data_IF_878782824688
#
_entry.id   IF_878782824688
#
_cell.length_a   1.000
_cell.length_b   1.000
_cell.length_c   1.000
_cell.angle_alpha   90.00
_cell.angle_beta   90.00
_cell.angle_gamma   90.00
#
_symmetry.space_group_name_H-M   'P 1'
#
loop_
_entity.id
_entity.type
_entity.pdbx_description
1 polymer ?
#
# COMPACT_ATOMS: atom_id res chain seq x y z
N UNK A 1 -0.28 -16.59 -14.06
CA UNK A 1 1.31 -15.78 -15.05
C UNK A 1 1.81 -14.99 -13.88
N UNK A 2 1.76 -14.30 -13.06
CA UNK A 2 2.38 -13.18 -12.43
C UNK A 2 2.36 -13.19 -11.19
N UNK A 3 1.29 -14.08 -10.72
CA UNK A 3 2.01 -14.99 -9.24
C UNK A 3 3.22 -15.91 -9.33
N UNK A 4 3.19 -16.82 -10.29
CA UNK A 4 4.00 -17.82 -10.92
C UNK A 4 5.48 -17.44 -11.04
N UNK A 5 5.26 -15.78 -11.39
CA UNK A 5 6.99 -15.43 -12.40
C UNK A 5 7.53 -14.82 -10.84
N UNK A 6 6.73 -14.58 -10.25
CA UNK A 6 7.29 -13.54 -8.65
C UNK A 6 8.00 -14.67 -7.92
N UNK A 7 6.92 -15.90 -7.68
CA UNK A 7 7.65 -17.12 -7.16
C UNK A 7 8.39 -18.06 -7.16
N UNK A 8 8.44 -18.62 -8.43
CA UNK A 8 9.57 -18.75 -9.58
C UNK A 8 10.95 -18.20 -8.90
N UNK A 9 11.23 -16.74 -9.35
CA UNK A 9 12.18 -15.61 -8.63
C UNK A 9 12.76 -15.48 -7.43
N UNK A 10 11.78 -16.10 -6.16
CA UNK A 10 11.61 -15.67 -4.92
C UNK A 10 12.29 -17.13 -4.45
N UNK A 11 12.18 -18.60 -5.45
CA UNK A 11 12.40 -19.31 -5.06
C UNK A 11 14.12 -19.60 -5.61
N UNK A 12 14.47 -18.66 -6.83
CA UNK A 12 15.78 -18.75 -7.40
C UNK A 12 16.45 -18.14 -6.59
N UNK A 13 16.27 -17.00 -6.33
CA UNK A 13 17.08 -16.75 -5.43
C UNK A 13 16.68 -16.37 -4.08
N UNK A 14 16.15 -18.01 -2.94
CA UNK A 14 16.14 -18.18 -1.99
C UNK A 14 15.76 -16.77 -1.39
N UNK A 15 14.87 -16.23 -1.53
CA UNK A 15 14.16 -15.04 -0.90
C UNK A 15 13.36 -15.20 0.00
N UNK A 16 13.19 -14.65 1.69
CA UNK A 16 12.37 -15.36 2.84
C UNK A 16 10.96 -14.86 2.49
N UNK A 17 10.63 -13.71 2.03
CA UNK A 17 9.59 -12.94 1.86
C UNK A 17 8.82 -13.57 0.78
N UNK A 18 7.47 -13.06 0.34
CA UNK A 18 5.98 -13.89 -0.50
C UNK A 18 5.79 -12.68 -0.88
N UNK A 19 5.36 -12.88 -2.44
CA UNK A 19 4.72 -12.37 -3.26
C UNK A 19 3.18 -11.76 -2.82
N UNK A 20 2.68 -10.94 -2.71
CA UNK A 20 1.16 -10.66 -2.37
C UNK A 20 0.56 -9.50 -3.42
N UNK A 21 -0.67 -9.62 -4.23
CA UNK A 21 -1.19 -9.01 -5.34
C UNK A 21 -2.06 -8.38 -4.70
N UNK A 22 -2.44 -7.05 -5.21
CA UNK A 22 -3.89 -7.02 -4.98
C UNK A 22 -4.22 -5.68 -6.30
N UNK A 23 -5.45 -5.74 -6.88
CA UNK A 23 -5.84 -5.60 -7.86
C UNK A 23 -6.97 -3.97 -7.58
N UNK A 24 -6.20 -2.89 -7.98
CA UNK A 24 -6.61 -1.46 -8.00
C UNK A 24 -8.37 -1.30 -8.67
N UNK A 25 -9.16 -1.31 -8.05
CA UNK A 25 -10.70 -1.12 -8.28
C UNK A 25 -11.32 -0.01 -9.18
N UNK A 26 -10.39 1.01 -9.16
CA UNK A 26 -10.45 2.39 -9.96
C UNK A 26 -10.14 1.62 -11.52
N UNK A 27 -9.69 0.68 -11.68
CA UNK A 27 -9.56 -0.02 -13.22
C UNK A 27 -10.84 -0.03 -13.50
N UNK A 28 -11.33 -1.28 -12.40
CA UNK A 28 -13.04 -1.97 -13.09
C UNK A 28 -13.32 -2.47 -11.95
N UNK A 29 -14.56 -1.64 -11.77
CA UNK A 29 -15.16 -1.86 -10.33
C UNK A 29 -16.27 -2.67 -10.45
N UNK A 30 -16.82 -3.42 -11.76
CA UNK A 30 -17.86 -4.09 -12.47
C UNK A 30 -17.92 -5.51 -11.40
N UNK A 31 -18.96 -6.05 -11.09
CA UNK A 31 -19.25 -6.86 -10.29
C UNK A 31 -18.91 -8.39 -11.17
N UNK A 32 -19.07 -8.14 -12.36
CA UNK A 32 -18.92 -9.37 -13.51
C UNK A 32 -17.52 -9.61 -13.80
N UNK A 33 -16.65 -8.45 -13.34
CA UNK A 33 -15.23 -8.56 -13.28
C UNK A 33 -14.63 -8.89 -11.96
N UNK A 34 -15.13 -8.00 -10.78
CA UNK A 34 -14.33 -8.02 -9.44
C UNK A 34 -15.19 -10.40 -8.95
N UNK A 35 -16.10 -10.42 -9.41
CA UNK A 35 -16.48 -11.55 -8.53
C UNK A 35 -15.70 -12.96 -8.93
N UNK A 36 -15.24 -13.17 -10.52
CA UNK A 36 -14.36 -14.05 -10.90
C UNK A 36 -12.93 -14.08 -10.88
N UNK A 37 -12.35 -12.72 -10.61
CA UNK A 37 -11.10 -12.25 -9.99
C UNK A 37 -10.67 -12.50 -9.07
N UNK A 38 -11.56 -12.54 -7.54
CA UNK A 38 -11.98 -12.65 -6.64
C UNK A 38 -12.05 -14.23 -6.44
N UNK A 39 -12.92 -14.91 -7.04
CA UNK A 39 -12.72 -16.24 -6.80
C UNK A 39 -11.75 -17.30 -7.50
N UNK A 40 -10.77 -17.11 -8.70
CA UNK A 40 -9.94 -17.48 -9.06
C UNK A 40 -8.78 -17.00 -8.14
N UNK A 41 -8.40 -16.11 -7.38
CA UNK A 41 -7.35 -15.41 -6.65
C UNK A 41 -7.61 -16.09 -5.38
N UNK A 42 -8.73 -16.62 -5.24
CA UNK A 42 -8.70 -17.28 -3.18
C UNK A 42 -7.48 -17.90 -3.13
N UNK A 43 -7.06 -18.98 -4.02
CA UNK A 43 -5.46 -19.59 -3.59
C UNK A 43 -4.20 -18.86 -3.92
N UNK A 44 -4.24 -18.10 -4.20
CA UNK A 44 -3.07 -16.71 -4.49
C UNK A 44 -2.95 -15.58 -2.90
N UNK A 45 -4.39 -15.91 -2.21
CA UNK A 45 -4.27 -14.72 -1.47
C UNK A 45 -4.47 -13.32 -1.99
N UNK A 46 -5.31 -13.61 -3.08
CA UNK A 46 -5.39 -11.51 -3.93
C UNK A 46 -6.36 -10.86 -3.78
N UNK A 47 -6.21 -9.59 -3.64
CA UNK A 47 -6.70 -8.72 -2.26
C UNK A 47 -7.08 -7.57 -3.87
N UNK A 48 -7.67 -6.53 -2.96
CA UNK A 48 -8.38 -5.47 -3.54
C UNK A 48 -7.40 -4.05 -3.09
N UNK A 49 -7.23 -3.25 -4.18
CA UNK A 49 -6.84 -1.92 -3.70
C UNK A 49 -7.86 -0.67 -3.69
N UNK A 50 -8.57 -0.24 -2.90
CA UNK A 50 -9.37 1.04 -2.91
C UNK A 50 -8.86 2.49 -2.91
N UNK A 51 -9.24 3.14 -3.26
CA UNK A 51 -8.94 4.70 -3.69
C UNK A 51 -9.86 5.89 -3.36
N UNK A 52 -11.08 5.27 -2.98
CA UNK A 52 -12.12 6.12 -2.63
C UNK A 52 -13.20 5.22 -1.55
N UNK A 53 -14.17 5.87 -0.86
CA UNK A 53 -14.77 5.25 0.19
C UNK A 53 -15.63 4.14 -0.42
N UNK A 54 -16.22 4.75 -1.65
CA UNK A 54 -17.48 3.60 -2.45
C UNK A 54 -16.53 2.33 -3.12
N UNK A 55 -14.66 2.62 -3.45
CA UNK A 55 -14.44 1.33 -3.94
C UNK A 55 -13.94 0.79 -2.41
N UNK A 56 -13.96 1.33 -1.12
CA UNK A 56 -13.56 0.58 0.27
C UNK A 56 -14.77 -0.58 0.67
N UNK A 57 -15.94 0.34 0.18
CA UNK A 57 -17.20 -0.31 0.39
C UNK A 57 -17.07 -2.06 -0.61
N UNK A 58 -16.83 -1.76 -2.07
CA UNK A 58 -16.73 -2.66 -2.89
C UNK A 58 -15.46 -4.12 -2.18
N UNK A 59 -15.05 -3.78 -1.97
CA UNK A 59 -13.45 -4.30 -1.60
C UNK A 59 -14.08 -4.76 -0.18
N UNK A 60 -14.40 -4.66 1.08
CA UNK A 60 -15.19 -4.95 1.84
C UNK A 60 -16.06 -5.79 1.67
N UNK A 61 -17.35 -5.92 0.64
CA UNK A 61 -18.34 -6.23 -0.20
C UNK A 61 -17.77 -7.73 -0.88
N UNK A 62 -16.63 -7.90 -1.49
CA UNK A 62 -15.89 -8.86 -2.39
C UNK A 62 -15.16 -9.90 -1.72
N UNK A 63 -14.20 -8.79 -1.16
CA UNK A 63 -12.62 -9.73 -0.85
C UNK A 63 -13.12 -10.88 0.20
N UNK A 64 -11.96 -11.35 0.07
CA UNK A 64 -12.16 -12.97 0.63
C UNK A 64 -11.63 -12.61 2.36
N UNK A 65 -11.96 -12.73 3.26
CA UNK A 65 -11.36 -12.46 4.53
C UNK A 65 -9.77 -13.40 5.14
N UNK A 66 -9.01 -12.49 5.25
CA UNK A 66 -7.94 -12.82 4.98
C UNK A 66 -6.97 -12.49 3.61
N UNK A 67 -7.39 -11.91 2.77
CA UNK A 67 -6.74 -11.53 1.57
C UNK A 67 -6.90 -9.81 1.77
N UNK A 68 -5.53 -9.19 1.79
CA UNK A 68 -5.13 -7.55 1.85
C UNK A 68 -6.49 -6.72 0.87
N UNK A 69 -6.51 -5.81 1.65
CA UNK A 69 -7.22 -4.45 1.51
C UNK A 69 -6.05 -3.46 1.44
N UNK A 70 -5.84 -3.08 0.09
CA UNK A 70 -4.98 -1.49 0.70
C UNK A 70 -5.99 -0.41 0.33
N UNK A 71 -5.78 0.50 1.68
CA UNK A 71 -6.32 1.73 1.08
C UNK A 71 -5.99 2.88 0.29
N UNK A 72 -5.93 3.43 -0.63
CA UNK A 72 -4.97 4.43 -1.28
C UNK A 72 -5.35 5.33 -1.81
N UNK A 73 -4.81 6.47 -2.00
CA UNK A 73 -5.16 7.72 -2.25
C UNK A 73 -5.64 9.00 -1.32
N UNK A 74 -6.11 9.92 -1.30
CA UNK A 74 -6.17 10.67 -0.27
C UNK A 74 -7.81 10.50 0.52
N UNK A 75 -7.83 10.52 2.19
CA UNK A 75 -8.34 9.85 2.63
C UNK A 75 -8.64 10.73 4.08
N UNK A 76 -10.33 11.21 3.96
CA UNK A 76 -10.69 12.07 5.16
C UNK A 76 -10.98 11.31 6.11
N UNK A 77 -11.22 11.78 7.14
CA UNK A 77 -11.88 11.10 8.44
C UNK A 77 -12.70 10.14 7.88
N UNK A 78 -13.93 10.01 7.61
CA UNK A 78 -14.79 9.08 7.32
C UNK A 78 -14.45 7.84 6.50
N UNK A 79 -13.56 8.17 5.63
CA UNK A 79 -13.18 6.86 5.07
C UNK A 79 -11.95 6.31 5.86
N UNK A 80 -10.99 6.71 6.57
CA UNK A 80 -10.50 6.14 7.74
C UNK A 80 -11.12 5.54 8.49
N UNK A 81 -12.18 6.08 9.19
CA UNK A 81 -13.04 5.21 9.99
C UNK A 81 -13.76 4.06 9.60
N UNK A 82 -13.91 4.12 8.42
CA UNK A 82 -14.62 2.98 7.47
C UNK A 82 -13.62 1.53 7.44
N UNK A 83 -12.51 2.26 7.40
CA UNK A 83 -10.98 1.38 7.41
C UNK A 83 -11.16 0.61 8.99
N UNK A 84 -11.25 1.21 10.04
CA UNK A 84 -11.52 0.65 11.34
C UNK A 84 -12.47 -0.20 11.44
N UNK A 85 -13.60 0.20 10.76
CA UNK A 85 -14.65 -0.70 11.13
C UNK A 85 -14.04 -1.82 9.84
N UNK A 86 -14.01 -1.77 8.99
CA UNK A 86 -13.52 -3.07 8.08
C UNK A 86 -12.55 -3.60 8.65
N UNK A 87 -11.29 -3.23 9.80
CA UNK A 87 -10.16 -4.30 10.56
C UNK A 87 -11.41 -4.80 11.25
N UNK A 88 -12.74 -4.26 11.89
CA UNK A 88 -13.45 -5.06 13.44
C UNK A 88 -13.73 -6.16 12.80
N UNK A 89 -14.19 -5.84 11.44
CA UNK A 89 -15.16 -7.06 10.74
C UNK A 89 -13.88 -8.14 10.19
N UNK A 90 -12.87 -8.20 10.43
CA UNK A 90 -11.90 -9.34 10.57
C UNK A 90 -11.67 -8.76 8.92
N UNK A 91 -11.38 -8.00 8.35
CA UNK A 91 -10.37 -7.64 7.33
C UNK A 91 -8.55 -7.58 7.45
N UNK A 92 -7.93 -7.90 6.60
CA UNK A 92 -6.52 -7.79 6.50
C UNK A 92 -6.34 -6.20 6.00
N UNK A 93 -6.82 -5.09 6.08
CA UNK A 93 -6.90 -3.81 5.81
C UNK A 93 -5.26 -2.73 6.19
N UNK A 94 -4.66 -2.57 5.47
CA UNK A 94 -3.90 -1.79 5.13
C UNK A 94 -4.32 -0.20 5.10
N UNK A 95 -4.15 1.14 5.50
CA UNK A 95 -3.86 2.29 5.47
C UNK A 95 -2.58 3.04 4.64
N UNK A 96 -3.00 3.59 2.95
CA UNK A 96 -1.61 3.96 2.89
C UNK A 96 -1.46 5.45 3.23
N UNK A 97 -1.10 5.61 4.12
CA UNK A 97 -0.87 7.66 4.27
C UNK A 97 0.11 8.24 3.53
N UNK A 98 -0.66 9.42 2.56
CA UNK A 98 -0.05 10.11 1.67
C UNK A 98 0.55 11.80 2.14
N UNK A 99 -0.07 11.92 3.77
CA UNK A 99 0.63 13.30 3.83
C UNK A 99 0.21 12.79 5.55
N UNK A 100 0.85 13.64 6.22
CA UNK A 100 0.64 13.84 8.05
C UNK A 100 -0.51 14.02 8.58
N UNK A 101 -1.19 15.11 7.89
CA UNK A 101 -2.42 15.16 7.96
C UNK A 101 -3.92 13.83 8.09
N UNK A 102 -3.35 12.55 7.31
CA UNK A 102 -3.90 11.41 7.75
C UNK A 102 -3.87 10.79 8.64
N UNK A 103 -2.76 11.06 9.08
CA UNK A 103 -1.86 10.45 9.99
C UNK A 103 -2.64 10.83 11.59
N UNK A 104 -2.60 12.43 11.35
CA UNK A 104 -3.33 12.73 13.03
C UNK A 104 -4.74 12.38 13.13
N UNK A 105 -5.48 12.39 11.83
CA UNK A 105 -6.70 11.92 11.43
C UNK A 105 -6.92 10.04 12.02
N UNK A 106 -6.05 9.26 11.84
CA UNK A 106 -6.18 7.98 12.10
C UNK A 106 -5.86 7.89 13.84
N UNK A 107 -5.23 9.09 14.04
CA UNK A 107 -5.12 8.84 15.78
C UNK A 107 -6.21 9.71 16.29
N UNK A 108 -6.88 10.61 15.93
CA UNK A 108 -8.23 11.12 16.06
C UNK A 108 -9.33 9.65 15.99
N UNK A 109 -9.46 8.99 15.59
CA UNK A 109 -10.14 8.01 15.04
C UNK A 109 -9.79 7.10 16.36
N UNK A 110 -8.65 7.05 16.55
CA UNK A 110 -8.33 5.81 16.98
C UNK A 110 -8.87 6.19 18.85
N UNK A 111 -8.58 7.27 19.25
CA UNK A 111 -8.85 8.53 20.27
C UNK A 111 -10.43 7.88 20.23
N UNK A 112 -11.17 8.71 19.28
CA UNK A 112 -12.34 8.40 19.68
C UNK A 112 -13.16 7.03 20.06
N UNK A 113 -13.10 6.56 19.32
CA UNK A 113 -13.69 5.05 19.25
C UNK A 113 -13.21 3.92 19.74
N UNK A 114 -11.75 4.03 20.39
CA UNK A 114 -10.77 2.88 20.99
C UNK A 114 -10.89 1.66 20.21
N UNK A 115 -11.26 1.95 18.91
CA UNK A 115 -11.34 0.34 18.19
C UNK A 115 -9.66 0.18 17.73
N UNK A 116 -9.20 -1.48 17.26
CA UNK A 116 -7.74 -1.31 17.15
C UNK A 116 -7.31 -0.84 15.92
N UNK A 117 -6.27 -0.18 15.49
CA UNK A 117 -6.12 0.53 14.07
C UNK A 117 -6.04 -0.83 13.13
N UNK A 118 -6.09 -0.14 12.32
CA UNK A 118 -5.69 -0.91 10.58
C UNK A 118 -4.23 -0.77 10.50
N UNK A 119 -3.58 -1.74 9.67
CA UNK A 119 -2.32 -1.65 9.85
C UNK A 119 -2.22 -0.34 9.12
N UNK A 120 -1.00 0.72 8.91
CA UNK A 120 -0.11 1.46 8.42
C UNK A 120 0.29 1.44 7.79
N UNK A 121 0.34 1.80 6.42
CA UNK A 121 1.72 1.90 5.19
C UNK A 121 2.02 3.39 5.36
N UNK A 122 2.92 3.93 4.61
CA UNK A 122 3.79 5.28 4.33
C UNK A 122 4.24 5.04 2.72
N UNK A 123 2.81 5.73 2.23
CA UNK A 123 3.61 6.16 0.62
C UNK A 123 4.85 7.22 0.64
N UNK A 124 6.01 6.69 0.07
CA UNK A 124 7.22 7.52 0.51
C UNK A 124 7.26 8.04 -1.30
N UNK A 125 7.57 9.65 -1.15
CA UNK A 125 8.26 10.10 -2.24
C UNK A 125 9.69 9.86 -2.84
N UNK A 126 9.89 8.99 -3.99
CA UNK A 126 11.27 8.47 -3.97
C UNK A 126 12.03 10.15 -5.15
N UNK A 127 13.33 9.84 -4.92
CA UNK A 127 14.20 10.77 -6.18
C UNK A 127 13.73 10.49 -7.40
N UNK A 128 14.08 8.37 -7.56
CA UNK A 128 14.00 8.26 -8.65
C UNK A 128 12.84 8.62 -9.60
N UNK A 129 12.83 9.13 -10.66
CA UNK A 129 11.77 9.69 -11.13
C UNK A 129 11.29 8.05 -12.16
N UNK A 130 9.98 8.42 -12.48
CA UNK A 130 9.48 6.89 -13.38
C UNK A 130 9.73 7.33 -14.84
N UNK A 131 9.47 6.52 -15.78
CA UNK A 131 9.48 6.70 -17.39
C UNK A 131 8.06 6.07 -17.79
N UNK A 132 8.25 7.00 -18.58
CA UNK A 132 7.28 6.65 -19.90
C UNK A 132 5.76 8.17 -19.45
N UNK A 133 4.71 8.29 -20.38
CA UNK A 133 3.65 9.02 -20.17
C UNK A 133 3.52 9.91 -18.85
N UNK A 134 3.22 9.23 -17.90
CA UNK A 134 3.01 9.93 -16.51
C UNK A 134 4.33 9.90 -15.81
N UNK A 135 5.50 9.72 -16.15
CA UNK A 135 6.74 10.13 -15.60
C UNK A 135 6.84 11.38 -14.44
N UNK A 136 6.03 12.28 -14.75
CA UNK A 136 5.60 13.38 -14.01
C UNK A 136 4.85 13.15 -12.21
N UNK A 137 4.04 11.81 -12.34
CA UNK A 137 3.54 11.57 -11.33
C UNK A 137 4.43 10.64 -10.06
N UNK A 138 6.01 11.20 -10.29
CA UNK A 138 6.29 10.02 -9.65
C UNK A 138 7.77 11.29 -9.47
N UNK A 139 8.79 10.51 -8.51
CA UNK A 139 9.69 11.74 -8.11
C UNK A 139 10.06 12.78 -7.46
N UNK A 140 11.24 13.86 -7.49
CA UNK A 140 10.95 15.21 -6.76
C UNK A 140 9.76 15.89 -6.98
N UNK A 141 9.23 15.93 -8.38
CA UNK A 141 8.20 17.10 -8.45
C UNK A 141 6.70 16.11 -8.20
N UNK A 142 7.05 14.69 -7.54
CA UNK A 142 5.56 14.11 -7.53
C UNK A 142 4.75 15.27 -6.22
N UNK A 143 3.51 15.13 -6.47
CA UNK A 143 2.67 15.78 -5.31
C UNK A 143 1.95 15.03 -4.20
N UNK A 144 2.73 13.61 -4.65
CA UNK A 144 1.50 12.43 -3.54
C UNK A 144 3.19 11.91 -3.04
N UNK A 145 2.58 11.33 -1.43
CA UNK A 145 3.48 10.59 -0.68
C UNK A 145 4.55 11.63 0.20
N UNK A 146 4.78 10.86 1.26
CA UNK A 146 6.18 11.61 2.02
C UNK A 146 7.18 11.77 1.32
N UNK A 147 8.07 12.61 1.60
CA UNK A 147 9.20 13.54 1.95
C UNK A 147 10.21 12.70 2.78
N UNK A 148 11.24 12.55 2.85
CA UNK A 148 12.21 11.50 3.63
C UNK A 148 11.45 12.67 5.37
N UNK A 149 11.79 13.59 5.08
CA UNK A 149 11.69 14.45 6.65
C UNK A 149 9.81 13.77 7.03
N UNK A 150 9.42 13.99 6.31
CA UNK A 150 7.63 14.35 6.62
C UNK A 150 7.97 12.34 6.90
N UNK A 151 8.41 11.38 6.66
CA UNK A 151 8.72 9.80 6.66
C UNK A 151 9.29 10.10 8.26
N UNK A 152 9.76 10.68 8.83
CA UNK A 152 10.68 11.15 10.65
C UNK A 152 9.70 11.68 10.98
N UNK A 153 9.12 12.97 10.36
CA UNK A 153 7.86 13.14 11.31
C UNK A 153 6.42 11.93 11.42
N UNK A 154 6.64 11.93 10.54
CA UNK A 154 5.61 10.44 11.16
C UNK A 154 5.84 9.53 11.68
N UNK A 155 6.83 9.04 11.82
CA UNK A 155 7.61 8.15 12.86
C UNK A 155 7.55 8.44 13.88
N UNK A 156 8.27 10.04 14.56
CA UNK A 156 7.90 10.27 15.61
C UNK A 156 6.35 10.63 16.05
N UNK A 157 5.35 11.56 15.29
CA UNK A 157 4.38 11.03 15.59
C UNK A 157 3.61 9.72 16.21
N UNK A 158 4.24 8.62 15.38
CA UNK A 158 3.71 7.89 15.26
C UNK A 158 4.39 6.55 17.14
N UNK A 159 5.19 7.29 17.22
CA UNK A 159 5.81 6.66 18.48
C UNK A 159 5.31 7.78 19.55
N UNK A 160 5.13 8.85 19.77
CA UNK A 160 4.69 9.59 21.00
C UNK A 160 2.84 9.30 21.14
N UNK A 161 2.04 8.63 19.91
CA UNK A 161 0.93 8.43 20.06
C UNK A 161 1.14 6.64 20.70
N UNK A 162 2.02 6.03 20.55
CA UNK A 162 2.21 4.27 20.58
C UNK A 162 1.85 3.29 19.72
N UNK A 163 1.58 4.13 18.25
CA UNK A 163 0.92 3.46 17.15
C UNK A 163 2.14 2.69 16.30
N UNK A 164 3.55 2.98 16.56
CA UNK A 164 4.35 2.23 15.90
C UNK A 164 3.96 0.76 15.60
N UNK A 165 3.77 0.10 16.47
CA UNK A 165 3.60 -1.46 16.14
C UNK A 165 1.94 -1.39 15.04
N UNK A 166 1.54 -0.31 14.23
CA UNK A 166 0.90 -0.84 13.21
C UNK A 166 1.07 -0.40 12.00
N UNK A 167 2.59 0.11 11.88
CA UNK A 167 3.73 0.14 10.95
C UNK A 167 3.69 -0.88 10.10
N UNK A 168 3.50 -1.11 9.51
CA UNK A 168 3.83 -2.65 8.24
C UNK A 168 4.07 -2.64 7.23
N UNK A 169 4.02 -1.68 6.57
CA UNK A 169 4.18 -1.55 4.96
C UNK A 169 4.67 0.26 4.76
N UNK A 170 5.58 -0.20 3.54
CA UNK A 170 5.57 1.05 2.60
C UNK A 170 5.48 1.21 1.22
N UNK A 171 5.00 2.06 1.18
CA UNK A 171 4.71 2.01 -0.43
C UNK A 171 5.11 3.19 -1.32
N UNK A 172 5.48 2.94 -2.62
CA UNK A 172 5.77 3.31 -3.38
C UNK A 172 5.26 3.14 -5.13
N UNK A 173 4.61 4.23 -6.01
CA UNK A 173 4.23 4.49 -6.98
C UNK A 173 5.11 5.21 -8.07
N UNK A 174 5.73 4.46 -9.46
CA UNK A 174 6.82 5.40 -10.22
C UNK A 174 6.16 5.54 -11.31
N UNK A 175 4.89 5.68 -11.50
CA UNK A 175 4.21 5.54 -12.92
C UNK A 175 3.72 4.75 -13.28
N UNK A 176 2.46 4.56 -14.31
CA UNK A 176 2.36 3.42 -15.44
C UNK A 176 2.75 3.47 -16.70
N UNK A 177 2.89 2.22 -17.22
CA UNK A 177 2.94 1.96 -18.88
C UNK A 177 4.67 2.30 -18.64
N UNK A 178 5.15 1.32 -17.81
CA UNK A 178 6.61 1.21 -17.66
C UNK A 178 7.43 0.60 -18.79
N UNK A 179 7.75 1.22 -19.57
CA UNK A 179 8.82 0.17 -21.26
C UNK A 179 10.03 0.03 -20.10
N UNK A 180 10.74 0.33 -18.99
CA UNK A 180 11.63 0.17 -18.65
C UNK A 180 11.96 -0.32 -17.15
N UNK A 181 12.45 -1.38 -16.50
CA UNK A 181 12.74 -2.16 -15.60
C UNK A 181 13.74 -1.06 -14.47
N UNK A 182 14.74 -0.20 -15.14
CA UNK A 182 15.70 0.47 -14.55
C UNK A 182 15.16 1.23 -13.56
N UNK A 183 14.45 2.19 -14.01
CA UNK A 183 13.47 2.84 -12.80
C UNK A 183 12.83 2.14 -11.69
N UNK A 184 12.34 0.94 -11.77
CA UNK A 184 12.00 0.00 -11.13
C UNK A 184 12.78 -0.57 -10.12
N UNK A 185 13.96 -0.81 -10.93
CA UNK A 185 15.14 -1.19 -9.86
C UNK A 185 16.38 -0.16 -8.93
N UNK A 186 16.25 1.73 -9.33
CA UNK A 186 16.01 2.30 -8.35
C UNK A 186 15.03 2.65 -7.59
N UNK A 187 13.87 2.44 -7.93
CA UNK A 187 12.98 3.19 -6.62
C UNK A 187 13.20 1.66 -5.44
N UNK A 188 13.43 0.43 -5.98
CA UNK A 188 13.58 -0.59 -5.22
C UNK A 188 14.59 -0.17 -4.27
N UNK A 189 15.51 -0.14 -4.40
CA UNK A 189 17.31 0.32 -3.87
C UNK A 189 17.07 1.47 -2.96
N UNK A 190 16.20 2.68 -3.23
CA UNK A 190 15.98 4.22 -2.55
C UNK A 190 14.59 3.43 -1.60
N UNK A 191 13.81 2.82 -1.90
CA UNK A 191 12.77 2.18 -0.43
C UNK A 191 13.40 1.28 0.23
N UNK A 192 14.45 0.46 -0.03
CA UNK A 192 14.85 -0.58 0.57
C UNK A 192 15.85 -0.11 1.51
N UNK A 193 16.37 1.41 1.29
CA UNK A 193 16.69 1.90 2.34
C UNK A 193 15.94 2.87 3.79
N UNK A 194 14.93 3.55 2.97
CA UNK A 194 13.41 3.98 3.57
C UNK A 194 13.74 2.54 5.14
N UNK A 195 13.17 1.27 4.04
CA UNK A 195 12.39 0.58 5.23
C UNK A 195 13.72 -0.02 6.36
N UNK A 196 15.33 0.14 6.03
CA UNK A 196 15.66 -0.43 6.56
C UNK A 196 15.97 0.53 7.99
N UNK A 197 15.99 1.64 7.43
CA UNK A 197 16.16 3.36 8.67
C UNK A 197 14.98 2.90 9.30
N UNK A 198 13.72 2.66 9.00
CA UNK A 198 12.47 2.31 9.54
C UNK A 198 12.96 1.54 10.78
N UNK A 199 13.54 0.44 10.19
CA UNK A 199 13.56 -1.19 10.79
C UNK A 199 14.37 -0.32 12.12
N UNK A 200 15.49 0.01 12.10
CA UNK A 200 16.74 0.39 12.81
C UNK A 200 16.09 0.72 14.06
N UNK A 201 15.06 2.40 13.57
CA UNK A 201 14.50 3.07 14.33
C UNK A 201 13.81 2.91 15.23
N UNK A 202 12.89 1.21 14.94
CA UNK A 202 12.38 0.56 15.81
C UNK A 202 10.83 -0.19 15.38
N UNK A 203 10.55 0.26 14.08
CA UNK A 203 9.09 -0.31 13.22
C UNK A 203 9.57 -1.77 13.21
N UNK A 204 9.38 -2.55 14.51
CA UNK A 204 9.64 -3.84 14.26
C UNK A 204 8.77 -4.57 13.22
N UNK A 205 7.64 -4.51 13.38
CA UNK A 205 6.13 -4.65 12.38
C UNK A 205 6.11 -4.66 11.23
N UNK A 206 7.46 -3.15 10.72
CA UNK A 206 7.22 -3.51 8.93
C UNK A 206 7.97 -4.54 8.80
N UNK A 207 7.04 -5.00 7.23
CA UNK A 207 7.31 -6.25 6.74
C UNK A 207 7.28 -6.48 5.47
N UNK A 208 6.65 -5.03 4.66
CA UNK A 208 5.93 -5.34 3.25
C UNK A 208 6.90 -3.67 2.73
N UNK A 209 6.78 -4.20 1.44
CA UNK A 209 7.14 -3.47 0.05
C UNK A 209 5.92 -3.24 -0.87
N UNK A 210 5.39 -2.16 -0.61
CA UNK A 210 4.26 -2.53 -1.91
C UNK A 210 4.92 -1.62 -3.26
N UNK A 211 5.32 -2.05 -4.55
CA UNK A 211 6.15 -1.08 -4.98
C UNK A 211 4.88 -0.42 -6.38
N UNK A 212 3.67 -0.65 -6.01
CA UNK A 212 2.74 -0.08 -6.91
C UNK A 212 2.61 -0.78 -7.78
N UNK A 213 1.67 -0.44 -8.69
CA UNK A 213 1.40 -1.20 -10.36
C UNK A 213 2.61 -0.17 -11.05
N UNK A 214 1.68 -0.55 -12.85
CA UNK A 214 2.47 0.39 -13.87
C UNK A 214 3.32 -0.59 -14.88
N UNK A 215 3.45 -1.95 -14.59
CA UNK A 215 3.99 -2.76 -15.35
C UNK A 215 3.47 -2.82 -17.03
N UNK A 216 3.87 -2.60 -17.58
CA UNK A 216 3.06 -2.35 -19.56
C UNK A 216 2.78 -3.98 -19.47
N UNK A 217 1.67 -3.95 -20.29
CA UNK A 217 0.95 -4.90 -20.71
C UNK A 217 0.97 -4.57 -22.62
N UNK A 218 1.45 -5.42 -23.28
CA UNK A 218 0.71 -5.48 -24.40
C UNK A 218 -0.02 -5.90 -25.42
N UNK A 219 -0.85 -4.44 -25.80
CA UNK A 219 -2.44 -4.67 -25.93
C UNK A 219 -2.14 -5.28 -27.67
#
# INVERSE_FOLDING_TARGET
>A
TLYNTFNSSIKEYDYKGAFKAVFPLKVNQLPNFIHPLINEGKNFNYGLEAGSKAELVIAMTYNNLGSPITVNGFKDKEMIHLGFIAKSMGHDITLIIEGLNELEMIIEVLNETKMESPSIGLRVRLHSGGSGLWAKSGGINSKFGLTSTEILEAYELMEDNNIVKYLTMIHFHIGSAMNSIKPLKKALRESGHIYAELKNLGATNLNSINIGGGLAVEY
#
